data_IF_735881728159
#
_entry.id   IF_735881728159
#
_cell.length_a   1.000
_cell.length_b   1.000
_cell.length_c   1.000
_cell.angle_alpha   90.00
_cell.angle_beta   90.00
_cell.angle_gamma   90.00
#
_symmetry.space_group_name_H-M   'P 1'
#
loop_
_entity.id
_entity.type
_entity.pdbx_description
1 polymer ?
#
# COMPACT_ATOMS: atom_id res chain seq x y z
N UNK A 1 -24.01 21.58 11.76
CA UNK A 1 -22.33 21.83 11.93
C UNK A 1 -21.74 20.42 11.64
N UNK A 2 -21.31 20.11 10.25
CA UNK A 2 -20.88 18.75 9.39
C UNK A 2 -19.71 18.96 10.15
N UNK A 3 -19.42 17.76 10.54
CA UNK A 3 -17.35 17.24 10.91
C UNK A 3 -16.88 17.17 9.82
N UNK A 4 -16.34 17.63 9.50
CA UNK A 4 -15.39 17.19 8.13
C UNK A 4 -14.29 15.78 8.73
N UNK A 5 -15.02 15.07 8.58
CA UNK A 5 -13.87 14.10 9.28
C UNK A 5 -12.47 13.54 8.31
N UNK A 6 -11.40 14.10 9.05
CA UNK A 6 -9.89 13.93 8.43
C UNK A 6 -10.15 12.64 7.66
N UNK A 7 -9.84 12.46 6.30
CA UNK A 7 -10.23 12.10 5.02
C UNK A 7 -8.12 11.09 5.71
N UNK A 8 -8.96 9.76 6.04
CA UNK A 8 -7.79 8.93 6.94
C UNK A 8 -7.11 8.76 5.15
N UNK A 9 -6.17 8.28 5.55
CA UNK A 9 -5.51 7.77 4.05
C UNK A 9 -5.77 6.57 3.60
N UNK A 10 -5.93 6.63 2.00
CA UNK A 10 -6.04 5.60 1.45
C UNK A 10 -4.76 4.47 1.43
N UNK A 11 -4.94 3.50 2.20
CA UNK A 11 -3.80 2.81 2.12
C UNK A 11 -4.18 1.19 1.07
N UNK A 12 -3.16 0.38 0.89
CA UNK A 12 -3.17 -0.89 0.08
C UNK A 12 -4.41 -2.16 1.43
N UNK A 13 -3.90 -1.73 2.77
CA UNK A 13 -4.62 -2.59 3.49
C UNK A 13 -6.04 -2.15 3.54
N UNK A 14 -6.37 -0.97 3.47
CA UNK A 14 -7.85 -0.41 3.54
C UNK A 14 -8.81 -1.10 2.18
N UNK A 15 -7.97 -0.92 1.04
CA UNK A 15 -8.53 -1.41 -0.11
C UNK A 15 -8.54 -2.57 -1.06
N UNK A 16 -7.57 -3.37 -0.03
CA UNK A 16 -7.87 -4.80 -0.44
C UNK A 16 -9.24 -5.47 0.64
N UNK A 17 -9.37 -4.74 1.92
CA UNK A 17 -10.45 -5.05 2.82
C UNK A 17 -11.70 -4.61 2.64
N UNK A 18 -11.69 -3.87 1.69
CA UNK A 18 -12.78 -3.26 1.09
C UNK A 18 -13.27 -4.15 -0.13
N UNK A 19 -12.56 -4.81 -1.03
CA UNK A 19 -12.91 -5.50 -1.58
C UNK A 19 -13.16 -6.77 -1.33
N UNK A 20 -12.96 -7.04 -0.43
CA UNK A 20 -13.09 -8.69 0.30
C UNK A 20 -14.72 -8.60 1.12
N UNK A 21 -15.04 -7.44 1.63
CA UNK A 21 -16.34 -7.02 1.72
C UNK A 21 -17.72 -6.87 1.04
N UNK A 22 -16.96 -6.13 0.04
CA UNK A 22 -17.72 -5.60 -1.54
C UNK A 22 -17.79 -7.25 -2.28
N UNK A 23 -17.03 -8.44 -2.10
CA UNK A 23 -17.19 -9.36 -2.73
C UNK A 23 -17.82 -9.69 -2.04
N UNK A 24 -18.22 -10.13 -0.82
CA UNK A 24 -19.25 -10.55 -0.02
C UNK A 24 -20.46 -10.34 -0.27
N UNK A 25 -20.63 -8.91 -0.12
CA UNK A 25 -21.86 -7.82 -0.75
C UNK A 25 -22.06 -8.73 -1.70
N UNK A 26 -21.77 -8.55 -3.04
CA UNK A 26 -22.03 -9.11 -4.44
C UNK A 26 -22.39 -10.49 -3.96
N UNK A 27 -21.80 -11.44 -3.44
CA UNK A 27 -22.39 -12.73 -3.52
C UNK A 27 -23.62 -13.09 -3.04
N UNK A 28 -24.03 -12.26 -1.84
CA UNK A 28 -24.80 -12.31 -0.82
C UNK A 28 -26.68 -11.57 -1.06
N UNK A 29 -26.55 -10.49 -2.03
CA UNK A 29 -27.27 -9.65 -2.61
C UNK A 29 -27.69 -9.93 -3.65
N UNK A 30 -29.44 -9.80 -3.87
CA UNK A 30 -29.68 -9.79 -5.36
C UNK A 30 -29.65 -8.58 -5.56
N UNK A 31 -29.23 -9.16 -7.32
CA UNK A 31 -28.58 -8.31 -8.41
C UNK A 31 -27.51 -8.05 -7.94
N UNK A 32 -26.78 -8.04 -6.80
CA UNK A 32 -25.22 -8.07 -6.37
C UNK A 32 -24.22 -7.60 -7.86
N UNK A 33 -24.23 -8.26 -8.91
CA UNK A 33 -23.62 -7.48 -10.15
C UNK A 33 -23.59 -6.22 -10.57
N UNK A 34 -24.62 -5.45 -9.94
CA UNK A 34 -24.80 -4.34 -10.06
C UNK A 34 -23.51 -3.51 -9.67
N UNK A 35 -22.63 -4.17 -8.54
CA UNK A 35 -21.70 -3.72 -7.35
C UNK A 35 -20.03 -4.01 -8.64
N UNK A 36 -20.47 -5.02 -9.20
CA UNK A 36 -18.90 -5.20 -10.36
C UNK A 36 -18.57 -3.81 -10.55
N UNK A 37 -18.59 -2.88 -11.70
CA UNK A 37 -18.22 -1.61 -11.91
C UNK A 37 -17.15 -1.04 -10.44
N UNK A 38 -17.89 -1.17 -9.26
CA UNK A 38 -17.07 -0.80 -7.98
C UNK A 38 -16.14 -1.87 -7.81
N UNK A 39 -16.30 -2.97 -7.85
CA UNK A 39 -14.98 -4.19 -7.32
C UNK A 39 -13.97 -3.71 -8.37
N UNK A 40 -14.11 -3.93 -9.55
CA UNK A 40 -12.94 -3.32 -10.64
C UNK A 40 -12.14 -2.52 -10.74
N UNK A 41 -12.93 -1.11 -10.19
CA UNK A 41 -12.27 0.06 -9.62
C UNK A 41 -11.39 -0.63 -8.72
N UNK A 42 -11.30 -0.93 -7.48
CA UNK A 42 -11.14 -1.15 -6.31
C UNK A 42 -9.85 -2.26 -6.80
N UNK A 43 -9.97 -3.14 -7.62
CA UNK A 43 -8.95 -3.75 -8.26
C UNK A 43 -8.03 -2.79 -8.73
N UNK A 44 -8.59 -2.16 -9.72
CA UNK A 44 -7.43 -1.32 -10.35
C UNK A 44 -6.38 -0.40 -9.21
N UNK A 45 -7.10 0.31 -8.44
CA UNK A 45 -6.70 0.82 -7.32
C UNK A 45 -5.53 0.38 -6.57
N UNK A 46 -5.73 -0.61 -6.11
CA UNK A 46 -5.42 -1.69 -5.33
C UNK A 46 -4.23 -1.92 -5.91
N UNK A 47 -4.11 -2.45 -7.49
CA UNK A 47 -2.89 -2.88 -8.34
C UNK A 47 -2.22 -1.55 -8.48
N UNK A 48 -2.46 -0.31 -8.87
CA UNK A 48 -2.08 0.89 -9.09
C UNK A 48 -0.81 1.43 -7.77
N UNK A 49 -1.73 1.13 -6.42
CA UNK A 49 -1.08 1.39 -5.19
C UNK A 49 0.30 0.78 -4.69
N UNK A 50 -0.17 -1.11 -5.16
CA UNK A 50 0.75 -1.99 -5.46
C UNK A 50 2.67 -1.35 -6.14
N UNK A 51 2.24 -1.40 -7.64
CA UNK A 51 2.53 -0.80 -8.43
C UNK A 51 4.15 0.45 -8.09
N UNK A 52 2.80 1.48 -7.32
CA UNK A 52 3.68 3.12 -7.17
C UNK A 52 4.84 2.54 -5.80
N UNK A 53 4.27 1.68 -4.93
CA UNK A 53 5.23 1.25 -3.71
C UNK A 53 6.36 0.14 -4.25
N UNK A 54 6.31 -1.00 -4.87
CA UNK A 54 7.01 -1.53 -5.69
C UNK A 54 8.28 -0.58 -6.52
N UNK A 55 7.70 0.48 -7.30
CA UNK A 55 8.62 1.66 -7.95
C UNK A 55 9.24 1.91 -6.97
N UNK A 56 8.74 3.08 -5.98
CA UNK A 56 9.49 3.83 -5.27
C UNK A 56 10.51 3.04 -4.79
N UNK A 57 10.36 1.52 -3.97
CA UNK A 57 11.30 0.34 -3.70
C UNK A 57 12.47 0.33 -4.27
N UNK A 58 12.27 -0.05 -5.82
CA UNK A 58 13.39 0.37 -6.66
C UNK A 58 14.49 0.96 -7.08
N UNK A 59 13.29 2.54 -7.17
CA UNK A 59 14.16 3.81 -6.98
C UNK A 59 14.92 3.89 -5.83
N UNK A 60 14.62 3.49 -4.25
CA UNK A 60 15.62 3.66 -2.94
C UNK A 60 16.65 2.55 -3.02
N UNK A 61 16.35 1.08 -3.92
CA UNK A 61 17.34 0.25 -4.14
C UNK A 61 18.72 0.90 -5.02
N UNK A 62 18.17 1.48 -6.24
CA UNK A 62 19.08 2.10 -7.35
C UNK A 62 19.65 2.84 -6.68
N UNK A 63 18.77 3.89 -5.90
CA UNK A 63 19.77 5.31 -5.43
C UNK A 63 20.84 5.10 -4.09
N UNK A 64 20.52 3.89 -3.26
CA UNK A 64 21.56 3.32 -2.17
C UNK A 64 22.31 2.79 -2.68
N UNK A 65 22.51 2.07 -4.26
CA UNK A 65 23.56 1.49 -4.91
C UNK A 65 24.20 2.63 -5.16
N UNK A 66 23.77 3.53 -5.76
CA UNK A 66 24.73 4.94 -6.05
C UNK A 66 25.63 5.68 -5.29
N UNK A 67 24.41 5.74 -4.04
CA UNK A 67 25.25 6.16 -2.76
C UNK A 67 25.18 5.52 -1.28
N UNK A 68 26.29 5.12 -1.14
CA UNK A 68 26.32 3.89 -0.05
C UNK A 68 26.12 4.68 0.90
N UNK A 69 26.36 6.32 1.20
CA UNK A 69 26.25 7.04 2.48
C UNK A 69 24.89 7.46 2.51
N UNK A 70 23.94 7.06 1.91
CA UNK A 70 22.71 7.53 2.75
C UNK A 70 21.29 7.16 3.23
N UNK A 71 22.17 5.78 3.65
CA UNK A 71 21.33 4.89 5.33
C UNK A 71 22.38 4.74 5.65
N UNK A 72 22.24 5.28 7.60
CA UNK A 72 22.76 4.24 8.54
C UNK A 72 22.28 3.47 8.92
N UNK A 73 21.19 2.85 8.50
CA UNK A 73 20.62 1.62 9.23
C UNK A 73 21.87 0.19 8.65
N UNK A 74 22.34 0.67 7.03
CA UNK A 74 23.25 -0.57 6.71
C UNK A 74 24.19 -0.77 7.03
N UNK A 75 24.93 -0.21 7.92
CA UNK A 75 26.55 -0.12 8.45
C UNK A 75 26.45 -1.62 9.41
N UNK A 76 27.72 -2.42 9.14
CA UNK A 76 27.90 -3.43 9.65
C UNK A 76 27.92 -3.36 10.98
N UNK A 77 27.45 -3.67 12.58
CA UNK A 77 27.54 -4.07 13.46
C UNK A 77 29.09 -3.50 13.64
N UNK A 78 29.91 -2.25 14.45
CA UNK A 78 31.44 -2.07 14.42
C UNK A 78 31.43 -2.44 15.88
N UNK A 79 32.08 -3.85 15.44
CA UNK A 79 32.95 -4.33 16.92
C UNK A 79 33.45 -3.66 17.69
N UNK A 80 32.77 -3.25 18.87
CA UNK A 80 33.56 -2.20 20.02
C UNK A 80 34.38 -3.45 20.56
N UNK A 81 35.88 -3.23 19.92
CA UNK A 81 36.87 -3.50 20.57
C UNK A 81 36.87 -2.28 22.01
N UNK A 82 36.42 -3.12 23.23
CA UNK A 82 37.07 -2.56 24.41
C UNK A 82 38.45 -2.68 24.87
N UNK A 83 39.08 -1.76 24.64
CA UNK A 83 40.46 -2.20 25.21
C UNK A 83 40.09 -1.80 27.03
#
# INVERSE_FOLDING_TARGET
MSRRQSSKPITIERVAAALIKLAWLIERTPEGEKFLPLFERLENELAALQDKQDTMSRVRRLAALNNPQANPQLAPPQKTIST
#
